data_IF_312437193588
#
_entry.id   IF_312437193588
#
_cell.length_a   1.000
_cell.length_b   1.000
_cell.length_c   1.000
_cell.angle_alpha   90.00
_cell.angle_beta   90.00
_cell.angle_gamma   90.00
#
_symmetry.space_group_name_H-M   'P 1'
#
loop_
_entity.id
_entity.type
_entity.pdbx_description
1 polymer ?
#
# COMPACT_ATOMS: atom_id res chain seq x y z
N UNK A 1 -12.20 11.62 -26.02
CA UNK A 1 -10.60 10.97 -25.70
C UNK A 1 -11.28 10.33 -23.63
N UNK A 2 -10.57 11.89 -23.30
CA UNK A 2 -11.27 12.12 -21.81
C UNK A 2 -12.33 11.45 -21.37
N UNK A 3 -13.30 11.34 -21.76
CA UNK A 3 -14.59 10.97 -21.41
C UNK A 3 -14.91 9.61 -20.75
N UNK A 4 -14.48 9.05 -21.81
CA UNK A 4 -14.03 7.69 -22.16
C UNK A 4 -13.01 6.86 -21.09
N UNK A 5 -11.99 7.42 -20.78
CA UNK A 5 -10.83 7.22 -20.03
C UNK A 5 -11.53 7.58 -18.48
N UNK A 6 -12.43 9.09 -18.35
CA UNK A 6 -12.82 8.87 -17.05
C UNK A 6 -13.80 7.69 -16.70
N UNK A 7 -14.78 7.52 -17.55
CA UNK A 7 -15.70 6.41 -17.69
C UNK A 7 -14.96 4.89 -17.06
N UNK A 8 -13.85 4.47 -17.93
CA UNK A 8 -13.45 3.40 -17.56
C UNK A 8 -12.87 3.17 -16.09
N UNK A 9 -12.02 4.57 -15.45
CA UNK A 9 -10.86 4.85 -14.46
C UNK A 9 -12.12 4.52 -13.28
N UNK A 10 -13.44 5.36 -13.42
CA UNK A 10 -14.75 4.97 -12.41
C UNK A 10 -15.08 3.68 -12.36
N UNK A 11 -15.04 3.20 -13.44
CA UNK A 11 -15.87 1.61 -13.35
C UNK A 11 -14.25 0.60 -12.65
N UNK A 12 -13.60 0.29 -13.12
CA UNK A 12 -12.32 -0.12 -12.32
C UNK A 12 -12.23 0.26 -10.85
N UNK A 13 -12.87 1.32 -10.17
CA UNK A 13 -12.05 2.14 -9.30
C UNK A 13 -12.98 1.05 -8.22
N UNK A 14 -13.81 0.61 -7.96
CA UNK A 14 -14.43 -0.50 -7.29
C UNK A 14 -13.59 -1.96 -7.18
N UNK A 15 -13.55 -2.35 -7.92
CA UNK A 15 -12.76 -3.51 -7.79
C UNK A 15 -11.18 -3.34 -7.95
N UNK A 16 -10.56 -2.20 -8.01
CA UNK A 16 -9.26 -1.97 -7.14
C UNK A 16 -9.38 -1.74 -5.74
N UNK A 17 -10.72 -1.58 -5.33
CA UNK A 17 -11.05 -0.99 -3.63
C UNK A 17 -10.94 -2.13 -3.11
N UNK A 18 -12.12 -3.59 -3.63
CA UNK A 18 -12.31 -4.75 -3.34
C UNK A 18 -10.95 -5.43 -3.02
N UNK A 19 -10.12 -5.23 -4.33
CA UNK A 19 -8.79 -6.52 -4.37
C UNK A 19 -8.45 -5.97 -2.82
N UNK A 20 -7.54 -4.50 -2.53
CA UNK A 20 -7.02 -3.81 -1.52
C UNK A 20 -7.79 -4.39 0.25
N UNK A 21 -9.33 -4.09 0.03
CA UNK A 21 -9.79 -4.79 1.17
C UNK A 21 -10.08 -6.12 1.47
N UNK A 22 -9.56 -6.95 0.48
CA UNK A 22 -9.12 -7.99 0.98
C UNK A 22 -7.88 -8.77 1.41
N UNK A 23 -6.72 -7.86 1.57
CA UNK A 23 -5.51 -7.41 2.34
C UNK A 23 -5.72 -7.15 3.48
N UNK A 24 -6.55 -6.55 4.05
CA UNK A 24 -6.84 -6.47 5.50
C UNK A 24 -6.84 -7.49 6.42
N UNK A 25 -6.21 -7.80 6.97
CA UNK A 25 -5.90 -8.94 8.07
C UNK A 25 -4.98 -9.80 7.66
N UNK A 26 -4.52 -9.78 6.58
CA UNK A 26 -3.18 -10.72 6.17
C UNK A 26 -1.95 -10.15 6.27
N UNK A 27 -0.69 -11.00 6.36
CA UNK A 27 0.60 -10.21 6.68
C UNK A 27 1.37 -10.11 5.09
N UNK A 28 2.03 -9.18 5.11
CA UNK A 28 2.22 -9.02 3.30
C UNK A 28 3.94 -8.67 3.49
N UNK A 29 4.63 -9.05 2.36
CA UNK A 29 6.15 -8.25 3.05
C UNK A 29 6.16 -6.79 2.21
N UNK A 30 6.63 -5.94 2.49
CA UNK A 30 6.37 -4.55 2.50
C UNK A 30 8.37 -4.08 2.36
N UNK A 31 8.68 -4.02 1.10
CA UNK A 31 9.87 -3.24 1.31
C UNK A 31 9.88 -1.41 1.70
N UNK A 32 10.64 -1.39 2.39
CA UNK A 32 11.02 -0.29 3.15
C UNK A 32 11.80 0.90 2.35
N UNK A 33 11.15 2.02 1.72
CA UNK A 33 11.46 2.73 0.88
C UNK A 33 11.76 4.29 1.61
N UNK A 34 11.09 4.35 2.40
CA UNK A 34 11.11 6.02 3.71
C UNK A 34 11.11 5.59 4.82
N UNK A 35 11.40 5.99 6.06
CA UNK A 35 11.29 5.83 7.44
C UNK A 35 11.43 7.21 7.77
N UNK A 36 10.42 7.63 8.77
CA UNK A 36 10.96 8.55 9.95
C UNK A 36 11.17 7.76 11.58
N UNK A 37 12.33 8.21 11.79
CA UNK A 37 12.71 7.31 12.79
C UNK A 37 12.16 8.16 14.25
N UNK A 38 11.77 9.81 14.26
CA UNK A 38 10.90 9.98 15.06
C UNK A 38 9.92 9.95 15.46
N UNK A 39 9.16 9.34 14.30
CA UNK A 39 7.63 8.63 14.79
C UNK A 39 7.07 7.40 14.73
N UNK A 40 8.38 6.21 13.82
CA UNK A 40 7.91 5.30 13.52
C UNK A 40 7.25 4.95 12.59
N UNK A 41 7.23 6.16 11.67
CA UNK A 41 6.49 5.68 10.24
C UNK A 41 7.35 5.32 9.23
N UNK A 42 7.03 4.24 8.70
CA UNK A 42 7.55 4.12 7.24
C UNK A 42 6.83 4.28 5.97
N UNK A 43 7.13 4.25 5.13
CA UNK A 43 6.43 3.74 3.54
C UNK A 43 7.32 2.94 2.81
N UNK A 44 6.60 2.21 2.30
CA UNK A 44 7.16 1.11 1.25
C UNK A 44 6.49 0.32 0.65
N UNK A 45 6.55 -0.30 -0.51
CA UNK A 45 6.01 -1.25 -1.84
C UNK A 45 5.69 -2.58 -1.14
N UNK A 46 4.33 -3.17 -1.63
CA UNK A 46 4.67 -4.49 -1.68
C UNK A 46 4.86 -4.87 -3.04
N UNK A 47 5.59 -6.31 -3.48
CA UNK A 47 5.81 -6.88 -4.58
C UNK A 47 4.67 -6.90 -5.55
N UNK A 48 3.57 -6.38 -5.59
CA UNK A 48 2.45 -5.90 -6.05
C UNK A 48 2.33 -4.79 -6.52
N UNK A 49 2.81 -4.12 -6.11
CA UNK A 49 3.42 -2.44 -6.42
C UNK A 49 4.25 -2.11 -7.00
N UNK A 50 4.42 -1.65 -8.34
CA UNK A 50 5.52 -0.58 -9.41
C UNK A 50 5.65 0.61 -8.82
N UNK A 51 6.95 0.58 -8.68
CA UNK A 51 7.70 1.73 -8.34
C UNK A 51 6.49 2.91 -9.20
N UNK A 52 6.33 4.33 -8.18
CA UNK A 52 6.09 5.97 -8.81
C UNK A 52 4.59 5.17 -9.61
N UNK A 53 4.48 4.77 -9.84
CA UNK A 53 3.04 4.75 -10.79
C UNK A 53 2.10 3.51 -9.70
N UNK A 54 2.08 2.50 -9.01
CA UNK A 54 1.05 1.69 -8.29
C UNK A 54 1.40 2.71 -6.76
N UNK A 55 0.18 2.41 -5.94
CA UNK A 55 0.57 2.63 -4.47
C UNK A 55 1.11 2.34 -3.80
N UNK A 56 1.03 2.56 -2.63
CA UNK A 56 1.70 2.69 -1.25
C UNK A 56 1.88 2.09 -0.35
N UNK A 57 2.36 1.36 0.92
CA UNK A 57 2.14 0.81 1.95
C UNK A 57 2.83 2.10 2.84
N UNK A 58 1.67 2.18 3.54
CA UNK A 58 2.47 3.25 4.70
C UNK A 58 1.74 1.97 6.21
N UNK A 59 3.19 2.27 6.98
CA UNK A 59 3.81 1.03 7.67
C UNK A 59 3.98 1.87 9.08
N UNK A 60 3.04 1.54 10.31
CA UNK A 60 3.30 2.02 11.74
C UNK A 60 4.05 0.89 12.26
N UNK A 61 5.07 1.73 12.88
CA UNK A 61 6.30 1.23 13.87
C UNK A 61 7.56 0.82 13.49
N UNK A 62 8.42 0.98 14.30
CA UNK A 62 10.05 0.69 13.65
C UNK A 62 10.34 -0.20 12.79
N UNK A 63 10.51 0.26 11.36
CA UNK A 63 10.59 -0.59 9.90
C UNK A 63 11.96 0.30 9.30
N UNK A 64 12.96 -0.53 9.43
CA UNK A 64 15.06 -0.14 8.72
C UNK A 64 14.51 -0.14 6.99
N UNK A 65 14.82 1.15 6.63
CA UNK A 65 15.22 1.45 5.34
C UNK A 65 15.75 0.38 4.51
N UNK A 66 15.42 0.29 3.31
CA UNK A 66 15.71 -0.56 2.75
C UNK A 66 15.74 -2.43 3.16
N UNK A 67 14.98 -2.64 3.90
CA UNK A 67 14.81 -4.07 4.77
C UNK A 67 13.62 -4.09 3.59
N UNK A 68 13.10 -5.90 3.68
CA UNK A 68 11.59 -6.21 3.71
C UNK A 68 11.20 -6.78 4.97
N UNK A 69 10.03 -6.43 5.40
CA UNK A 69 9.43 -6.55 6.39
C UNK A 69 8.15 -7.01 6.41
N UNK A 70 7.67 -7.72 7.24
CA UNK A 70 6.16 -8.32 7.78
C UNK A 70 5.16 -7.21 8.25
N UNK A 71 4.58 -6.83 7.53
CA UNK A 71 3.51 -5.95 7.88
C UNK A 71 2.02 -6.50 7.62
N UNK A 72 1.37 -6.42 8.71
CA UNK A 72 -0.30 -6.70 9.11
C UNK A 72 -0.60 -5.89 9.20
N UNK A 73 -1.49 -5.87 7.61
CA UNK A 73 -2.28 -4.60 7.01
C UNK A 73 -4.25 -4.74 7.61
N UNK A 74 -3.69 -3.25 8.24
CA UNK A 74 -5.27 -3.17 9.09
C UNK A 74 -6.27 -2.15 8.88
N UNK A 75 -5.62 -1.55 7.35
CA UNK A 75 -6.14 -0.61 6.34
C UNK A 75 -6.37 -0.76 5.21
N UNK A 76 -6.90 0.04 3.90
CA UNK A 76 -6.91 -0.36 2.96
C UNK A 76 -7.64 0.89 1.71
N UNK A 77 -7.05 1.89 1.25
CA UNK A 77 -8.27 2.32 0.06
C UNK A 77 -7.68 2.05 -1.43
N UNK A 78 -8.51 2.66 -1.68
CA UNK A 78 -9.06 2.27 -2.97
C UNK A 78 -7.41 1.93 -4.17
N UNK A 79 -6.49 2.58 -3.59
CA UNK A 79 -4.84 1.93 -4.32
C UNK A 79 -3.65 1.73 -3.17
N UNK A 80 -4.24 2.75 -2.38
CA UNK A 80 -2.82 2.38 -0.89
C UNK A 80 -3.12 1.20 0.03
N UNK A 81 -2.19 0.79 0.73
CA UNK A 81 -2.82 -0.17 1.96
C UNK A 81 -1.92 0.76 3.02
N UNK A 82 -2.43 0.04 4.19
CA UNK A 82 -2.04 0.77 5.76
C UNK A 82 -2.29 -0.64 6.60
N UNK A 83 -0.71 -0.36 7.15
CA UNK A 83 -0.51 -1.60 8.38
C UNK A 83 0.44 -0.97 9.57
N UNK A 84 0.48 -2.10 10.44
CA UNK A 84 1.68 -2.21 11.15
C UNK A 84 2.72 -3.49 11.51
N UNK A 85 4.25 -3.24 11.49
CA UNK A 85 4.89 -4.27 11.53
C UNK A 85 4.47 -5.07 12.52
N UNK A 86 4.53 -6.30 12.25
CA UNK A 86 4.53 -7.39 13.47
C UNK A 86 5.48 -7.64 14.21
#
# INVERSE_FOLDING_TARGET
RQQRREALMLAQQPIAWERNQAEIGRIVDVLIEQENPATGLAIGRSARFAPEVDGLVYVTGSAPLNQIVPVQITGADTYDLFGHRT
#
